data_IF_357498833182
#
_entry.id   IF_357498833182
#
_cell.length_a   1.000
_cell.length_b   1.000
_cell.length_c   1.000
_cell.angle_alpha   90.00
_cell.angle_beta   90.00
_cell.angle_gamma   90.00
#
_symmetry.space_group_name_H-M   'P 1'
#
loop_
_entity.id
_entity.type
_entity.pdbx_description
1 polymer ?
#
# COMPACT_ATOMS: atom_id res chain seq x y z
N UNK A 1 -9.24 0.09 -0.90
CA UNK A 1 -8.73 -0.09 0.58
C UNK A 1 -7.52 -0.68 0.60
N UNK A 2 -7.24 -0.12 2.15
CA UNK A 2 -5.87 0.04 2.31
C UNK A 2 -5.32 -1.68 2.38
N UNK A 3 -4.72 -2.18 1.19
CA UNK A 3 -3.88 -3.40 0.94
C UNK A 3 -2.59 -2.61 0.32
N UNK A 4 -1.92 -1.50 1.36
CA UNK A 4 -1.07 -0.95 0.74
C UNK A 4 0.39 -1.33 0.85
N UNK A 5 1.19 -2.71 1.48
CA UNK A 5 1.87 -3.45 1.46
C UNK A 5 1.88 -3.81 0.23
N UNK A 6 1.05 -4.63 -0.15
CA UNK A 6 0.63 -5.62 -1.24
C UNK A 6 0.26 -4.77 -2.72
N UNK A 7 0.11 -3.31 -2.40
CA UNK A 7 0.11 -2.43 -3.64
C UNK A 7 0.91 -1.85 -3.90
N UNK A 8 1.81 -1.52 -3.00
CA UNK A 8 3.26 -1.03 -3.21
C UNK A 8 4.16 -2.22 -4.22
N UNK A 9 4.26 -3.09 -3.67
CA UNK A 9 4.91 -4.21 -4.37
C UNK A 9 4.30 -4.56 -4.84
N UNK A 10 3.61 -4.58 -5.83
CA UNK A 10 2.74 -4.72 -6.95
C UNK A 10 3.42 -3.60 -8.43
N UNK A 11 3.00 -2.35 -7.89
CA UNK A 11 3.81 -1.07 -8.22
C UNK A 11 5.65 -1.57 -8.75
N UNK A 12 5.82 -1.74 -7.67
CA UNK A 12 7.71 -2.29 -7.89
C UNK A 12 8.21 -3.25 -8.62
N UNK A 13 7.09 -4.47 -8.58
CA UNK A 13 7.31 -5.68 -9.42
C UNK A 13 7.12 -5.27 -10.98
N UNK A 14 5.96 -4.48 -10.90
CA UNK A 14 5.02 -4.29 -12.42
C UNK A 14 4.17 -5.49 -12.88
N UNK A 15 3.53 -6.06 -11.65
CA UNK A 15 3.03 -7.35 -11.76
C UNK A 15 1.61 -7.03 -10.66
N UNK A 16 0.74 -5.94 -11.25
CA UNK A 16 -0.17 -5.77 -11.22
C UNK A 16 -1.25 -6.79 -11.44
N UNK A 17 -2.23 -7.29 -10.05
CA UNK A 17 -3.35 -8.27 -10.12
C UNK A 17 -4.34 -7.81 -11.33
N UNK A 18 -4.82 -8.49 -11.92
CA UNK A 18 -6.25 -8.17 -12.44
C UNK A 18 -7.23 -7.38 -11.75
N UNK A 19 -7.82 -6.38 -12.15
CA UNK A 19 -8.50 -5.62 -11.23
C UNK A 19 -9.87 -6.01 -11.85
N UNK A 20 -9.86 -7.26 -12.52
CA UNK A 20 -11.26 -7.60 -12.81
C UNK A 20 -11.27 -9.62 -12.49
N UNK A 21 -12.14 -10.27 -12.12
CA UNK A 21 -11.68 -11.36 -12.33
C UNK A 21 -11.18 -12.31 -10.72
N UNK A 22 -10.68 -13.59 -10.91
CA UNK A 22 -10.29 -14.19 -9.61
C UNK A 22 -9.26 -13.52 -8.57
N UNK A 23 -8.81 -12.39 -9.00
CA UNK A 23 -7.23 -11.57 -8.09
C UNK A 23 -8.30 -10.54 -7.52
N UNK A 24 -9.19 -9.89 -7.88
CA UNK A 24 -10.01 -8.87 -7.72
C UNK A 24 -11.21 -9.65 -6.66
N UNK A 25 -11.71 -10.74 -6.96
CA UNK A 25 -12.32 -11.85 -6.03
C UNK A 25 -11.72 -12.02 -4.84
N UNK A 26 -10.19 -12.35 -4.75
CA UNK A 26 -9.43 -13.08 -3.64
C UNK A 26 -9.49 -12.15 -2.80
N UNK A 27 -8.70 -10.75 -3.30
CA UNK A 27 -8.69 -9.51 -2.55
C UNK A 27 -9.88 -8.67 -1.73
N UNK A 28 -10.80 -9.30 -2.83
CA UNK A 28 -12.37 -8.70 -2.02
C UNK A 28 -12.53 -9.52 -0.89
N UNK A 29 -12.68 -10.86 -1.34
CA UNK A 29 -13.13 -11.97 0.46
C UNK A 29 -11.82 -11.80 1.21
N UNK A 30 -10.39 -11.37 0.90
CA UNK A 30 -9.87 -11.25 2.09
C UNK A 30 -10.23 -9.91 2.78
N UNK A 31 -10.38 -8.49 1.89
CA UNK A 31 -10.73 -7.55 2.80
C UNK A 31 -12.08 -8.02 3.64
N UNK A 32 -12.76 -8.75 3.14
CA UNK A 32 -14.29 -8.94 4.12
C UNK A 32 -13.95 -9.61 5.10
N UNK A 33 -12.91 -10.37 5.31
CA UNK A 33 -12.77 -11.27 6.42
C UNK A 33 -12.43 -10.85 7.06
N UNK A 34 -11.03 -9.13 7.02
CA UNK A 34 -11.32 -8.38 8.10
C UNK A 34 -12.04 -7.62 8.91
N UNK A 35 -12.52 -8.20 10.23
CA UNK A 35 -13.52 -7.62 11.15
C UNK A 35 -13.18 -7.03 12.29
N UNK A 36 -12.12 -6.72 12.10
CA UNK A 36 -10.84 -6.41 14.09
C UNK A 36 -10.32 -5.39 13.23
N UNK A 37 -10.03 -4.22 14.16
CA UNK A 37 -8.32 -3.35 13.69
C UNK A 37 -6.80 -4.34 13.79
N UNK A 38 -7.53 -5.18 14.69
CA UNK A 38 -6.40 -6.37 15.30
C UNK A 38 -6.33 -7.35 13.89
N UNK A 39 -7.29 -7.91 13.75
CA UNK A 39 -6.94 -8.54 11.67
C UNK A 39 -6.38 -7.91 10.87
N UNK A 40 -6.52 -6.44 11.12
CA UNK A 40 -6.22 -5.32 9.68
C UNK A 40 -4.59 -5.35 10.17
N UNK A 41 -4.42 -5.25 11.57
CA UNK A 41 -3.28 -4.95 11.51
C UNK A 41 -2.04 -6.35 11.57
N UNK A 42 -2.41 -7.16 12.18
CA UNK A 42 -1.80 -8.85 12.05
C UNK A 42 -1.78 -8.78 9.98
N UNK A 43 -2.40 -8.51 9.40
CA UNK A 43 -2.55 -8.73 8.13
C UNK A 43 -1.65 -7.62 7.36
N UNK A 44 -1.56 -6.75 7.61
CA UNK A 44 -0.19 -5.20 7.26
C UNK A 44 1.02 -5.93 7.83
N UNK A 45 1.08 -6.37 9.15
CA UNK A 45 2.22 -6.78 9.62
C UNK A 45 2.58 -7.98 8.97
N UNK A 46 1.90 -9.16 8.74
CA UNK A 46 2.31 -10.29 7.93
C UNK A 46 2.94 -10.01 6.57
N UNK A 47 2.45 -8.74 6.12
CA UNK A 47 3.10 -8.46 4.21
C UNK A 47 4.00 -7.35 4.38
N UNK A 48 4.53 -6.81 5.53
CA UNK A 48 5.54 -5.92 5.14
C UNK A 48 6.95 -6.15 4.99
N UNK A 49 7.20 -7.20 5.51
CA UNK A 49 8.49 -7.89 5.40
C UNK A 49 8.60 -8.46 3.69
N UNK A 50 7.66 -8.59 2.98
CA UNK A 50 7.69 -8.55 1.08
C UNK A 50 7.82 -7.63 0.59
N UNK A 51 7.30 -6.66 1.20
CA UNK A 51 7.62 -5.20 0.88
C UNK A 51 8.86 -4.93 1.02
N UNK A 52 9.27 -4.83 1.95
CA UNK A 52 10.45 -4.67 2.04
C UNK A 52 11.68 -4.83 1.58
N UNK A 53 11.58 -6.68 1.07
CA UNK A 53 12.54 -7.39 0.84
C UNK A 53 12.14 -6.54 -1.10
N UNK A 54 11.11 -6.45 -1.34
CA UNK A 54 10.83 -5.91 -2.79
C UNK A 54 11.81 -4.50 -3.06
N UNK A 55 11.84 -3.58 -1.96
CA UNK A 55 12.22 -2.33 -1.98
C UNK A 55 13.94 -2.71 -1.65
N UNK A 56 14.43 -3.58 -1.03
CA UNK A 56 15.78 -3.22 -0.51
C UNK A 56 16.63 -4.24 -2.15
N UNK A 57 15.75 -5.05 -2.98
CA UNK A 57 16.10 -5.44 -3.85
C UNK A 57 16.25 -4.60 -5.22
N UNK A 58 16.08 -3.13 -4.99
CA UNK A 58 16.02 -2.76 -6.18
C UNK A 58 17.64 -2.10 -6.34
N UNK A 59 18.45 -2.60 -7.08
CA UNK A 59 19.56 -1.41 -7.20
C UNK A 59 20.05 0.06 -7.54
N UNK A 60 20.36 0.90 -6.85
CA UNK A 60 20.45 2.41 -7.11
C UNK A 60 20.41 3.20 -8.21
N UNK A 61 21.18 2.17 -9.54
CA UNK A 61 21.07 2.81 -10.98
C UNK A 61 19.42 2.35 -11.35
N UNK A 62 18.59 1.70 -10.57
CA UNK A 62 17.42 1.80 -11.16
C UNK A 62 16.15 3.13 -10.64
N UNK A 63 17.02 4.25 -9.88
CA UNK A 63 16.02 4.99 -9.08
C UNK A 63 15.86 6.01 -10.27
N UNK A 64 16.90 6.06 -10.91
CA UNK A 64 15.92 7.50 -11.95
C UNK A 64 15.29 6.97 -12.99
N UNK A 65 14.99 5.34 -13.25
CA UNK A 65 14.64 4.86 -14.69
C UNK A 65 13.05 4.62 -14.06
N UNK A 66 12.19 5.06 -15.02
CA UNK A 66 10.68 5.30 -14.87
C UNK A 66 9.70 3.94 -15.31
N UNK A 67 8.84 4.06 -15.00
CA UNK A 67 7.33 2.99 -15.34
C UNK A 67 6.53 4.23 -15.20
N UNK A 68 5.38 4.06 -16.63
CA UNK A 68 4.25 4.26 -16.61
C UNK A 68 3.13 3.89 -15.57
N UNK A 69 2.47 4.50 -14.87
CA UNK A 69 1.42 4.06 -13.77
C UNK A 69 0.02 4.64 -14.23
N UNK A 70 -1.19 3.87 -14.31
CA UNK A 70 -2.15 4.30 -14.99
C UNK A 70 -2.78 5.68 -13.86
N UNK A 71 -2.38 5.92 -12.84
CA UNK A 71 -2.89 6.82 -11.48
C UNK A 71 -2.77 8.44 -12.40
N UNK A 72 -3.89 8.99 -11.92
CA UNK A 72 -4.52 10.40 -11.86
C UNK A 72 -4.18 10.99 -12.97
N UNK A 73 -4.62 9.73 -14.26
CA UNK A 73 -4.50 10.44 -15.48
C UNK A 73 -3.13 9.71 -16.79
N UNK A 74 -2.60 9.01 -15.60
CA UNK A 74 -1.01 8.69 -16.73
C UNK A 74 -0.31 9.35 -16.36
N UNK A 75 0.74 9.05 -15.70
CA UNK A 75 2.18 9.51 -16.11
C UNK A 75 3.29 8.78 -15.59
N UNK A 76 4.75 8.50 -15.73
CA UNK A 76 5.68 8.18 -16.04
C UNK A 76 6.00 8.44 -13.81
N UNK A 77 6.19 7.48 -13.14
CA UNK A 77 7.01 7.55 -12.12
C UNK A 77 8.26 6.85 -12.00
N UNK A 78 9.24 7.88 -11.41
CA UNK A 78 10.71 7.02 -10.90
C UNK A 78 10.52 5.82 -9.86
N UNK A 79 11.59 5.07 -9.72
CA UNK A 79 11.25 3.87 -8.78
C UNK A 79 11.19 4.56 -7.39
N UNK A 80 12.17 5.88 -7.34
CA UNK A 80 12.05 6.37 -6.05
C UNK A 80 10.80 6.62 -5.46
N UNK A 81 10.42 7.45 -6.48
CA UNK A 81 8.69 7.66 -6.27
C UNK A 81 7.78 6.58 -6.03
N UNK A 82 8.11 5.69 -6.65
CA UNK A 82 7.25 4.15 -6.68
C UNK A 82 7.46 3.86 -5.39
N UNK A 83 8.70 3.63 -4.63
CA UNK A 83 9.33 3.54 -3.10
C UNK A 83 8.73 4.13 -2.55
N UNK A 84 8.32 5.23 -2.35
CA UNK A 84 8.40 6.45 -1.39
C UNK A 84 6.82 5.73 -0.99
N UNK A 85 5.93 5.73 -2.36
CA UNK A 85 4.21 5.44 -1.99
C UNK A 85 4.00 5.11 -1.08
N UNK A 86 4.42 4.19 -0.37
CA UNK A 86 3.98 3.46 0.70
C UNK A 86 3.73 3.75 2.36
N UNK A 87 4.95 4.72 2.26
CA UNK A 87 5.07 5.35 3.14
C UNK A 87 4.36 6.64 3.14
N UNK A 88 4.42 7.44 2.12
CA UNK A 88 3.41 8.59 1.81
C UNK A 88 1.95 8.33 2.31
N UNK A 89 1.77 6.95 1.67
CA UNK A 89 0.18 6.21 1.81
C UNK A 89 -0.23 6.46 3.14
N UNK A 90 0.73 5.75 3.91
CA UNK A 90 0.43 5.20 5.48
C UNK A 90 0.06 6.65 6.54
N UNK A 91 0.70 7.21 6.08
CA UNK A 91 0.74 8.73 6.57
C UNK A 91 -0.17 9.59 6.39
N UNK A 92 -0.59 9.52 5.08
CA UNK A 92 -1.71 10.14 4.78
C UNK A 92 -2.73 9.39 5.21
N UNK A 93 -3.42 8.02 5.32
CA UNK A 93 -3.99 7.68 5.74
C UNK A 93 -4.79 7.32 7.55
N UNK A 94 -3.02 7.24 8.14
CA UNK A 94 -3.29 7.51 9.69
C UNK A 94 -3.21 8.95 9.89
N UNK A 95 -2.75 10.02 9.09
CA UNK A 95 -3.69 11.48 9.63
C UNK A 95 -5.38 11.59 9.06
N UNK A 96 -6.01 10.47 8.60
CA UNK A 96 -7.11 10.81 8.15
C UNK A 96 -7.94 10.09 9.31
N UNK A 97 -7.17 9.01 9.99
CA UNK A 97 -7.84 8.41 11.33
C UNK A 97 -7.71 9.22 12.55
N UNK A 98 -6.41 9.80 13.00
CA UNK A 98 -6.19 10.60 13.54
C UNK A 98 -7.21 12.16 13.93
N UNK A 99 -7.23 12.38 12.64
CA UNK A 99 -8.53 13.48 12.67
C UNK A 99 -10.16 13.13 13.11
N UNK A 100 -10.63 12.05 12.79
CA UNK A 100 -11.74 10.96 13.15
C UNK A 100 -11.57 11.00 14.60
N UNK A 101 -10.71 10.01 15.14
CA UNK A 101 -10.21 9.77 16.37
C UNK A 101 -10.29 11.58 17.26
N UNK A 102 -10.22 12.51 17.31
CA UNK A 102 -9.44 14.03 17.78
C UNK A 102 -11.24 14.38 17.58
N UNK A 103 -12.01 14.16 16.66
CA UNK A 103 -13.44 14.56 16.50
C UNK A 103 -14.47 13.98 17.57
N UNK A 104 -14.16 12.31 18.64
CA UNK A 104 -15.03 12.19 18.76
C UNK A 104 -14.37 11.70 20.51
N UNK A 105 -13.07 12.72 20.63
CA UNK A 105 -12.99 12.95 21.87
C UNK A 105 -11.41 11.82 22.56
N UNK A 106 -11.34 10.79 21.30
CA UNK A 106 -10.49 9.98 21.22
C UNK A 106 -8.68 10.72 21.21
N UNK A 107 -8.24 10.31 22.33
CA UNK A 107 -6.50 10.78 22.41
C UNK A 107 -5.51 9.56 22.33
N UNK A 108 -6.03 8.51 22.47
CA UNK A 108 -5.09 7.54 22.60
C UNK A 108 -4.34 7.28 21.30
N UNK A 109 -3.16 6.83 21.34
CA UNK A 109 -2.70 6.66 19.78
C UNK A 109 -2.60 5.24 19.22
N UNK A 110 -3.75 5.11 18.12
CA UNK A 110 -3.86 3.80 17.95
C UNK A 110 -2.90 3.32 16.16
#
# INVERSE_FOLDING_TARGET
MAVTPDWARFVLSGEMPDAEGDDAEKQRAEMEALKTVEDCEAVCLEKLPALFEAILAIPDEKFKETRWLPFQGGRDFTFEEMMDYPRWNFNYHLGQIGYIQTLYGDMEDH
#
